data_IF_322929854105
#
_entry.id   IF_322929854105
#
_cell.length_a   1.000
_cell.length_b   1.000
_cell.length_c   1.000
_cell.angle_alpha   90.00
_cell.angle_beta   90.00
_cell.angle_gamma   90.00
#
_symmetry.space_group_name_H-M   'P 1'
#
loop_
_entity.id
_entity.type
_entity.pdbx_description
1 polymer ?
#
# COMPACT_ATOMS: atom_id res chain seq x y z
N UNK A 1 35.17 -9.53 10.59
CA UNK A 1 34.09 -8.69 9.98
C UNK A 1 35.05 -7.31 9.41
N UNK A 2 35.09 -7.24 8.17
CA UNK A 2 35.42 -5.92 7.26
C UNK A 2 34.25 -5.17 7.76
N UNK A 3 34.78 -3.71 8.14
CA UNK A 3 33.60 -3.09 8.87
C UNK A 3 33.45 -2.17 7.26
N UNK A 4 32.18 -2.49 7.11
CA UNK A 4 31.73 -1.53 5.63
C UNK A 4 31.84 -0.41 6.26
N UNK A 5 32.20 0.41 6.01
CA UNK A 5 32.52 2.19 6.21
C UNK A 5 31.14 2.30 5.01
N UNK A 6 31.27 3.99 5.28
CA UNK A 6 30.08 4.70 3.95
C UNK A 6 30.85 4.84 2.61
N UNK A 7 32.08 4.52 2.38
CA UNK A 7 32.66 4.63 1.01
C UNK A 7 33.39 3.02 0.65
N UNK A 8 32.68 2.25 1.31
CA UNK A 8 32.96 0.76 1.01
C UNK A 8 32.36 0.54 -0.24
N UNK A 9 32.54 -0.33 -1.16
CA UNK A 9 32.56 -0.74 -2.49
C UNK A 9 30.65 -1.37 -2.53
N UNK A 10 30.58 -1.74 -1.37
CA UNK A 10 29.59 -3.00 -1.15
C UNK A 10 28.00 -1.95 -0.88
N UNK A 11 28.78 -1.14 0.08
CA UNK A 11 28.00 -0.24 0.73
C UNK A 11 27.54 0.89 -0.56
N UNK A 12 28.04 1.43 -1.08
CA UNK A 12 27.77 2.18 -2.12
C UNK A 12 27.07 1.68 -3.06
N UNK A 13 26.65 -0.17 -3.05
CA UNK A 13 26.49 -0.67 -4.33
C UNK A 13 25.02 -0.87 -3.79
N UNK A 14 24.45 -0.86 -2.33
CA UNK A 14 23.73 -1.11 -1.54
C UNK A 14 23.01 0.27 -1.58
N UNK A 15 23.60 1.34 -1.63
CA UNK A 15 22.80 2.91 -1.43
C UNK A 15 22.70 2.97 -2.92
N UNK A 16 23.37 2.77 -3.52
CA UNK A 16 23.15 2.94 -5.39
C UNK A 16 21.87 3.34 -6.14
N UNK A 17 20.69 2.36 -5.52
CA UNK A 17 19.47 3.01 -5.98
C UNK A 17 18.98 4.27 -5.35
N UNK A 18 19.36 4.39 -4.15
CA UNK A 18 18.83 5.57 -3.16
C UNK A 18 19.73 6.89 -3.86
N UNK A 19 20.83 6.44 -4.06
CA UNK A 19 21.95 7.66 -3.84
C UNK A 19 22.61 7.94 -5.22
N UNK A 20 21.94 7.07 -6.25
CA UNK A 20 22.67 7.28 -7.49
C UNK A 20 22.34 8.31 -8.22
N UNK A 21 21.64 9.34 -7.83
CA UNK A 21 21.40 10.89 -8.64
C UNK A 21 22.76 11.79 -8.44
N UNK A 22 23.61 11.71 -7.27
CA UNK A 22 24.53 12.49 -6.75
C UNK A 22 26.02 12.29 -7.22
N UNK A 23 26.67 11.14 -8.07
CA UNK A 23 27.77 10.87 -8.27
C UNK A 23 28.09 10.67 -9.79
N UNK A 24 29.14 11.68 -10.00
CA UNK A 24 30.40 11.84 -11.14
C UNK A 24 30.28 10.49 -12.25
N UNK A 25 30.16 10.12 -13.53
CA UNK A 25 30.56 9.32 -14.06
C UNK A 25 31.37 8.55 -13.71
N UNK A 26 32.85 9.42 -12.61
CA UNK A 26 34.07 8.88 -13.04
C UNK A 26 33.64 7.80 -11.71
N UNK A 27 32.96 7.80 -10.52
CA UNK A 27 32.93 7.38 -9.28
C UNK A 27 32.15 5.47 -9.48
N UNK A 28 30.96 5.93 -10.84
CA UNK A 28 30.20 5.19 -11.23
C UNK A 28 31.10 4.01 -11.59
N UNK A 29 31.95 4.52 -12.47
CA UNK A 29 33.01 3.42 -13.66
C UNK A 29 33.80 2.92 -12.57
N UNK A 30 34.34 3.70 -11.43
CA UNK A 30 35.66 3.19 -10.76
C UNK A 30 34.85 2.15 -9.96
N UNK A 31 33.58 2.06 -9.48
CA UNK A 31 32.60 1.04 -8.89
C UNK A 31 32.10 0.19 -9.28
N UNK A 32 32.46 -0.35 -10.83
CA UNK A 32 31.89 -1.43 -11.72
C UNK A 32 30.67 -1.04 -12.21
N UNK A 33 29.95 0.09 -11.56
CA UNK A 33 28.53 -0.25 -12.16
C UNK A 33 28.18 0.71 -13.18
N UNK A 34 26.91 0.41 -13.71
CA UNK A 34 26.10 1.13 -14.58
C UNK A 34 26.34 2.67 -15.37
N UNK A 35 26.41 3.22 -16.11
CA UNK A 35 26.82 4.60 -16.51
C UNK A 35 25.51 5.25 -15.72
N UNK A 36 25.27 6.34 -15.20
CA UNK A 36 24.32 6.91 -15.05
C UNK A 36 23.07 7.25 -15.65
N UNK A 37 23.26 7.28 -16.91
CA UNK A 37 22.36 6.96 -17.78
C UNK A 37 21.35 5.99 -18.17
N UNK A 38 22.06 4.60 -17.57
CA UNK A 38 21.49 3.80 -18.44
C UNK A 38 20.88 2.97 -17.10
N UNK A 39 19.59 2.84 -17.55
CA UNK A 39 18.64 1.90 -16.51
C UNK A 39 18.04 0.71 -17.27
N UNK A 40 18.67 -0.25 -16.78
CA UNK A 40 18.37 -1.91 -16.91
C UNK A 40 16.76 -2.14 -16.73
N UNK A 41 15.86 -1.50 -17.41
CA UNK A 41 14.76 -2.24 -16.44
C UNK A 41 14.19 -3.57 -17.02
N UNK A 42 12.98 -4.37 -17.31
CA UNK A 42 12.58 -5.20 -17.31
C UNK A 42 13.61 -6.49 -16.80
N UNK A 43 13.57 -7.74 -17.49
CA UNK A 43 14.40 -8.54 -16.94
C UNK A 43 15.51 -8.83 -17.58
N UNK A 44 16.56 -9.62 -16.53
CA UNK A 44 17.77 -9.40 -17.14
C UNK A 44 17.86 -10.44 -18.50
N UNK A 45 18.77 -10.37 -19.30
CA UNK A 45 18.52 -11.57 -20.93
C UNK A 45 19.70 -11.99 -20.55
N UNK A 46 20.15 -12.25 -20.04
CA UNK A 46 20.94 -13.53 -19.60
C UNK A 46 20.20 -14.88 -18.47
N UNK A 47 19.59 -14.27 -17.60
CA UNK A 47 19.14 -15.18 -16.63
C UNK A 47 17.74 -15.05 -17.21
N UNK A 48 16.97 -14.58 -17.53
CA UNK A 48 15.38 -14.72 -17.55
C UNK A 48 15.11 -14.53 -16.67
N UNK A 49 15.42 -13.87 -15.25
CA UNK A 49 15.07 -13.15 -14.69
C UNK A 49 15.35 -12.13 -13.48
N UNK A 50 14.26 -11.36 -12.56
CA UNK A 50 14.75 -10.52 -11.78
C UNK A 50 16.04 -10.03 -12.08
N UNK A 51 16.67 -8.60 -12.48
CA UNK A 51 17.79 -8.38 -11.77
C UNK A 51 17.98 -8.13 -10.12
N UNK A 52 19.49 -8.67 -10.19
CA UNK A 52 20.13 -8.58 -8.59
C UNK A 52 19.42 -6.97 -7.73
N UNK A 53 19.53 -6.13 -8.52
CA UNK A 53 19.42 -4.88 -8.04
C UNK A 53 18.05 -4.80 -7.51
N UNK A 54 17.16 -4.97 -8.17
CA UNK A 54 15.60 -4.78 -8.40
C UNK A 54 15.22 -5.99 -6.74
N UNK A 55 15.98 -7.39 -6.85
CA UNK A 55 15.86 -7.83 -5.81
C UNK A 55 15.75 -7.49 -4.31
N UNK A 56 16.86 -6.68 -4.09
CA UNK A 56 17.74 -6.29 -3.33
C UNK A 56 17.22 -5.28 -2.79
N UNK A 57 16.47 -3.93 -3.73
CA UNK A 57 15.97 -2.54 -3.50
C UNK A 57 14.55 -3.51 -2.81
N UNK A 58 13.97 -4.22 -3.41
CA UNK A 58 12.43 -4.87 -2.92
C UNK A 58 12.70 -5.41 -1.28
N UNK A 59 13.87 -6.28 -1.17
CA UNK A 59 14.12 -6.59 0.29
C UNK A 59 14.60 -5.39 0.94
N UNK A 60 15.44 -4.64 0.62
CA UNK A 60 15.40 -3.20 1.50
C UNK A 60 14.17 -2.56 1.77
N UNK A 61 13.68 -1.83 0.94
CA UNK A 61 11.96 -1.59 1.27
C UNK A 61 11.72 -2.02 2.17
N UNK A 62 11.38 -3.70 1.58
CA UNK A 62 9.88 -4.08 2.71
C UNK A 62 10.82 -3.74 4.22
N UNK A 63 11.98 -4.48 4.58
CA UNK A 63 12.86 -4.54 5.74
C UNK A 63 12.37 -3.22 6.30
N UNK A 64 12.33 -2.15 5.82
CA UNK A 64 12.73 -0.60 6.50
C UNK A 64 10.94 -0.19 7.11
N UNK A 65 10.13 -1.05 6.03
CA UNK A 65 8.57 -1.24 6.16
C UNK A 65 7.82 -2.13 7.57
N UNK A 66 8.87 -2.91 7.51
CA UNK A 66 9.11 -4.06 8.49
C UNK A 66 9.26 -3.12 10.10
N UNK A 67 10.49 -3.00 9.57
CA UNK A 67 11.33 -2.49 11.50
C UNK A 67 10.21 -0.75 11.68
N UNK A 68 10.06 -0.40 10.60
CA UNK A 68 8.53 0.70 11.91
C UNK A 68 7.30 0.06 12.09
N UNK A 69 7.39 -0.81 11.56
CA UNK A 69 5.87 -1.70 11.38
C UNK A 69 5.90 -2.37 12.63
N UNK A 70 6.93 -2.97 13.17
CA UNK A 70 7.43 -3.67 14.37
C UNK A 70 7.51 -2.73 15.20
N UNK A 71 8.04 -1.59 15.18
CA UNK A 71 8.30 -1.30 16.23
C UNK A 71 6.78 -0.05 16.78
N UNK A 72 5.59 0.31 15.72
CA UNK A 72 4.43 0.59 15.70
C UNK A 72 3.90 -0.47 16.66
N UNK A 73 4.00 -1.66 16.34
CA UNK A 73 3.13 -2.52 16.93
C UNK A 73 3.46 -2.84 18.54
N UNK A 74 4.70 -2.62 18.70
CA UNK A 74 5.67 -2.84 19.76
C UNK A 74 5.02 -1.78 20.77
N UNK A 75 5.15 -0.79 20.37
CA UNK A 75 4.48 0.23 21.10
C UNK A 75 3.07 0.11 21.64
N UNK A 76 2.45 0.05 20.34
CA UNK A 76 1.01 -0.33 20.96
C UNK A 76 0.40 -1.25 22.28
N UNK A 77 1.50 -2.49 21.80
CA UNK A 77 1.51 -3.64 22.74
C UNK A 77 1.74 -3.41 24.13
N UNK A 78 2.88 -2.35 24.24
CA UNK A 78 3.46 -2.04 25.68
C UNK A 78 3.04 -0.49 25.82
N UNK A 79 1.68 -0.37 25.08
CA UNK A 79 0.74 0.92 25.84
C UNK A 79 1.61 2.55 25.76
N UNK A 80 2.40 2.37 24.46
CA UNK A 80 3.22 3.42 24.21
C UNK A 80 2.58 3.75 23.13
N UNK A 81 2.10 5.38 23.06
CA UNK A 81 1.61 6.16 21.87
C UNK A 81 -0.09 5.17 21.86
N UNK A 82 -0.32 5.07 20.61
CA UNK A 82 -1.61 4.19 20.33
C UNK A 82 -2.50 3.22 20.51
N UNK A 83 -3.27 3.15 21.43
CA UNK A 83 -4.09 2.00 21.38
C UNK A 83 -5.33 1.94 20.87
N UNK A 84 -5.14 1.17 19.36
CA UNK A 84 -6.39 1.35 18.84
C UNK A 84 -7.50 1.02 19.05
N UNK A 85 -7.63 0.06 19.99
CA UNK A 85 -9.20 -0.20 21.05
C UNK A 85 -9.44 0.74 21.69
N UNK A 86 -8.56 1.60 22.39
CA UNK A 86 -9.23 2.51 23.51
C UNK A 86 -9.28 3.81 22.19
N UNK A 87 -8.99 4.24 21.51
CA UNK A 87 -9.04 5.04 20.38
C UNK A 87 -10.49 4.57 19.88
N UNK A 88 -10.67 3.46 19.44
CA UNK A 88 -12.01 3.18 18.43
C UNK A 88 -13.22 3.50 19.64
N UNK A 89 -13.45 2.66 20.89
CA UNK A 89 -13.87 2.84 21.80
C UNK A 89 -14.30 4.08 22.42
N UNK A 90 -13.47 5.44 22.16
CA UNK A 90 -13.77 6.37 22.97
C UNK A 90 -13.90 7.24 21.65
N UNK A 91 -14.28 6.86 20.30
CA UNK A 91 -15.12 7.46 19.78
C UNK A 91 -16.37 6.37 19.55
N UNK A 92 -17.22 6.79 20.79
CA UNK A 92 -18.33 6.56 20.93
C UNK A 92 -19.40 7.94 19.85
N UNK A 93 -20.69 7.11 19.85
CA UNK A 93 -21.85 8.19 18.91
C UNK A 93 -21.82 9.20 20.02
N UNK A 94 -23.08 9.82 20.27
CA UNK A 94 -23.65 10.35 20.76
C UNK A 94 -25.32 9.67 21.53
N UNK A 95 -25.58 9.05 22.43
CA UNK A 95 -26.61 8.63 22.94
C UNK A 95 -27.97 9.23 21.83
N UNK A 96 -27.94 10.40 22.18
CA UNK A 96 -29.29 11.36 21.56
C UNK A 96 -29.14 11.59 20.32
N UNK A 97 -27.65 11.44 19.98
CA UNK A 97 -27.51 12.19 18.39
C UNK A 97 -27.28 10.81 17.40
N UNK A 98 -28.55 11.30 16.39
CA UNK A 98 -28.11 9.92 15.11
C UNK A 98 -26.98 10.51 14.44
N UNK A 99 -26.11 9.61 13.91
CA UNK A 99 -26.95 8.16 13.15
C UNK A 99 -26.28 6.82 13.96
N UNK A 100 -25.47 7.11 14.96
CA UNK A 100 -24.54 6.21 15.33
C UNK A 100 -24.78 5.95 16.74
N UNK A 101 -25.35 5.49 17.81
CA UNK A 101 -25.02 5.84 19.32
C UNK A 101 -24.06 5.32 20.03
N UNK A 102 -23.65 4.51 19.30
CA UNK A 102 -22.23 3.72 19.89
C UNK A 102 -21.13 3.42 19.03
N UNK A 103 -21.58 4.47 17.78
CA UNK A 103 -19.89 4.83 17.23
C UNK A 103 -19.24 3.85 16.34
N UNK A 104 -18.14 3.67 17.40
CA UNK A 104 -16.74 2.82 16.87
C UNK A 104 -16.81 1.79 17.93
N UNK A 105 -17.69 1.61 18.87
CA UNK A 105 -17.83 0.55 20.04
C UNK A 105 -17.99 -1.01 19.15
N UNK A 106 -17.40 -2.24 19.47
CA UNK A 106 -16.80 -3.18 19.00
C UNK A 106 -16.24 -3.60 17.32
N UNK A 107 -15.59 -2.08 17.27
CA UNK A 107 -15.57 -2.67 15.35
C UNK A 107 -13.88 -3.18 15.98
N UNK A 108 -13.00 -2.91 16.86
CA UNK A 108 -11.81 -3.41 17.12
C UNK A 108 -12.17 -5.01 17.59
N UNK A 109 -12.89 -5.11 18.21
CA UNK A 109 -13.25 -6.69 18.43
C UNK A 109 -13.87 -7.70 16.74
N UNK A 110 -14.44 -6.47 16.24
CA UNK A 110 -14.24 -7.44 14.97
C UNK A 110 -13.34 -7.76 13.98
N UNK A 111 -12.82 -6.75 13.60
CA UNK A 111 -11.20 -6.14 12.98
C UNK A 111 -10.19 -7.32 13.39
N UNK A 112 -10.37 -6.88 14.27
CA UNK A 112 -8.91 -7.72 15.33
C UNK A 112 -9.02 -9.31 15.30
N UNK A 113 -10.25 -9.89 15.01
CA UNK A 113 -10.86 -11.22 15.33
C UNK A 113 -11.39 -11.66 13.86
N UNK A 114 -11.12 -11.05 12.79
CA UNK A 114 -11.53 -11.40 11.56
C UNK A 114 -10.23 -11.25 10.48
N UNK A 115 -9.85 -13.13 10.08
CA UNK A 115 -8.62 -12.78 8.90
C UNK A 115 -9.47 -12.14 7.61
N UNK A 116 -10.79 -11.85 7.43
CA UNK A 116 -10.81 -11.17 5.72
C UNK A 116 -11.43 -10.19 6.29
N UNK A 117 -11.87 -9.77 7.46
CA UNK A 117 -11.19 -8.27 8.16
C UNK A 117 -10.12 -7.54 7.59
N UNK A 118 -9.31 -8.42 8.26
CA UNK A 118 -7.69 -8.09 8.31
C UNK A 118 -7.16 -7.67 6.71
N UNK A 119 -7.57 -8.65 5.88
CA UNK A 119 -6.76 -8.69 4.57
C UNK A 119 -7.88 -8.10 4.21
N UNK A 120 -8.78 -7.65 4.30
CA UNK A 120 -9.82 -6.57 3.31
C UNK A 120 -8.92 -5.34 3.49
N UNK A 121 -8.60 -4.93 4.74
CA UNK A 121 -7.78 -3.35 5.29
C UNK A 121 -6.25 -3.71 4.53
N UNK A 122 -5.66 -4.84 4.98
CA UNK A 122 -4.30 -4.91 4.26
C UNK A 122 -4.36 -4.72 2.80
N UNK A 123 -5.58 -5.32 1.84
CA UNK A 123 -5.64 -5.18 0.13
C UNK A 123 -5.61 -3.56 0.35
N UNK A 124 -6.39 -3.50 0.74
CA UNK A 124 -7.04 -1.79 0.48
C UNK A 124 -6.00 -0.74 0.48
N UNK A 125 -4.90 -0.81 1.76
CA UNK A 125 -3.64 0.03 2.00
C UNK A 125 -3.02 -0.16 0.58
N UNK A 126 -2.34 -1.21 0.76
CA UNK A 126 -1.19 -1.63 -0.19
C UNK A 126 -1.48 -1.94 -1.78
N UNK A 127 -3.28 -1.78 -1.70
CA UNK A 127 -3.29 -1.64 -3.29
C UNK A 127 -3.43 -0.04 -3.92
N UNK A 128 -3.88 0.80 -2.75
CA UNK A 128 -3.67 2.30 -2.73
C UNK A 128 -2.39 2.49 -3.16
N UNK A 129 -1.88 1.87 -2.19
CA UNK A 129 0.19 2.68 -2.19
C UNK A 129 0.38 1.78 -3.23
N UNK A 130 0.08 1.00 -4.11
CA UNK A 130 0.54 0.38 -5.25
C UNK A 130 0.28 1.27 -6.49
N UNK A 131 -1.20 1.73 -6.29
CA UNK A 131 -1.55 2.93 -7.58
C UNK A 131 -0.89 4.46 -7.43
N UNK A 132 -0.77 4.35 -5.95
CA UNK A 132 0.22 5.46 -5.81
C UNK A 132 1.94 5.87 -6.19
N UNK A 133 2.07 4.55 -6.31
CA UNK A 133 3.36 4.24 -6.72
C UNK A 133 3.56 3.94 -8.28
N UNK A 134 2.73 3.74 -8.80
CA UNK A 134 2.77 3.78 -9.88
C UNK A 134 2.47 5.23 -10.77
N UNK A 135 1.79 6.35 -9.87
CA UNK A 135 1.54 7.64 -10.53
C UNK A 135 2.54 8.52 -9.76
N UNK A 136 3.30 7.82 -8.94
CA UNK A 136 4.64 9.07 -7.93
C UNK A 136 5.65 8.66 -9.10
N UNK A 137 5.86 7.72 -10.17
CA UNK A 137 7.12 7.51 -10.44
C UNK A 137 7.19 8.35 -11.79
N UNK A 138 6.21 8.48 -12.59
CA UNK A 138 6.51 9.33 -13.42
C UNK A 138 6.07 10.69 -13.29
N UNK A 139 5.06 10.84 -12.27
CA UNK A 139 4.51 12.40 -11.74
C UNK A 139 5.87 13.15 -10.75
N UNK A 140 6.25 11.93 -10.23
CA UNK A 140 7.52 12.59 -8.47
C UNK A 140 8.74 11.82 -9.09
N UNK A 141 9.05 11.56 -10.00
CA UNK A 141 10.69 10.96 -10.04
C UNK A 141 11.39 11.29 -8.94
N UNK A 142 11.48 9.98 -8.20
CA UNK A 142 12.31 9.84 -7.25
C UNK A 142 13.96 8.94 -7.44
N UNK A 143 13.58 8.59 -8.64
CA UNK A 143 14.53 7.50 -9.32
C UNK A 143 15.43 8.69 -10.39
N UNK A 144 16.85 8.50 -10.29
CA UNK A 144 18.06 9.33 -11.43
C UNK A 144 17.45 8.36 -12.72
N UNK A 145 17.16 9.22 -13.54
CA UNK A 145 17.26 8.94 -15.13
C UNK A 145 16.37 8.06 -15.37
N UNK A 146 15.52 7.36 -14.76
CA UNK A 146 14.25 6.26 -14.69
C UNK A 146 13.14 6.72 -15.71
N UNK A 147 12.83 8.53 -15.29
CA UNK A 147 11.95 8.89 -16.25
C UNK A 147 12.14 9.34 -17.52
N UNK A 148 13.32 9.15 -17.85
CA UNK A 148 13.89 9.15 -19.40
C UNK A 148 13.82 7.58 -20.49
N UNK A 149 14.08 6.74 -19.14
CA UNK A 149 13.99 5.28 -20.14
C UNK A 149 12.08 4.76 -20.08
N UNK A 150 11.63 5.61 -20.95
CA UNK A 150 9.97 5.55 -21.53
C UNK A 150 9.54 3.49 -21.04
N UNK A 151 9.63 3.18 -21.66
CA UNK A 151 9.51 1.67 -21.38
C UNK A 151 9.70 0.75 -20.17
N UNK A 152 10.78 1.15 -19.41
CA UNK A 152 10.76 0.88 -17.70
C UNK A 152 9.66 1.79 -17.02
N UNK A 153 9.45 2.83 -17.62
CA UNK A 153 8.30 3.41 -16.72
C UNK A 153 6.93 3.30 -17.06
N UNK A 154 6.71 3.20 -18.25
CA UNK A 154 5.42 2.10 -18.95
C UNK A 154 5.08 0.79 -18.15
N UNK A 155 6.35 0.11 -18.23
CA UNK A 155 6.28 -1.23 -17.51
C UNK A 155 5.63 -1.30 -15.87
N UNK A 156 6.02 -0.16 -15.36
CA UNK A 156 6.37 -0.33 -13.85
C UNK A 156 5.04 0.34 -13.54
N UNK A 157 4.53 1.25 -14.13
CA UNK A 157 3.15 2.39 -14.02
C UNK A 157 1.80 1.37 -14.84
N UNK A 158 2.03 0.40 -15.58
CA UNK A 158 1.20 -0.83 -15.79
C UNK A 158 0.94 -1.98 -14.69
N UNK A 159 2.18 -2.15 -14.37
CA UNK A 159 2.09 -3.45 -13.34
C UNK A 159 1.65 -3.11 -12.46
N UNK A 160 2.12 -1.82 -11.86
CA UNK A 160 1.58 -1.35 -10.41
C UNK A 160 0.09 -0.66 -10.58
N UNK A 161 -0.55 -0.30 -11.82
CA UNK A 161 -2.06 0.18 -11.65
C UNK A 161 -2.65 -1.25 -11.54
N UNK A 162 -2.47 -2.48 -12.29
CA UNK A 162 -2.77 -3.83 -12.10
C UNK A 162 -3.24 -4.16 -11.03
N UNK A 163 -2.03 -4.50 -10.94
CA UNK A 163 -1.83 -5.30 -9.05
C UNK A 163 -2.58 -4.15 -8.14
N UNK A 164 -2.24 -2.69 -8.13
CA UNK A 164 -3.38 -2.44 -7.20
C UNK A 164 -4.66 -2.22 -7.60
N UNK A 165 -5.17 -2.43 -8.45
CA UNK A 165 -6.28 -1.99 -9.45
C UNK A 165 -7.31 -3.86 -8.49
N UNK A 166 -6.37 -4.72 -8.98
CA UNK A 166 -6.51 -5.92 -8.35
C UNK A 166 -7.35 -6.46 -6.67
N UNK A 167 -5.98 -5.68 -6.27
CA UNK A 167 -5.52 -5.78 -4.31
C UNK A 167 -7.14 -5.07 -4.62
N UNK A 168 -7.52 -3.78 -4.92
CA UNK A 168 -8.80 -2.69 -4.16
C UNK A 168 -10.14 -3.84 -3.94
N UNK A 169 -10.19 -4.63 -5.26
CA UNK A 169 -10.78 -5.49 -6.00
C UNK A 169 -11.53 -6.82 -5.03
N UNK A 170 -10.24 -7.35 -4.46
CA UNK A 170 -10.11 -8.05 -3.46
C UNK A 170 -9.99 -7.73 -2.41
N UNK A 171 -10.20 -6.65 -1.69
CA UNK A 171 -10.30 -5.69 -0.60
C UNK A 171 -11.95 -5.74 -0.07
N UNK A 172 -12.26 -5.34 -1.64
CA UNK A 172 -13.95 -5.47 -1.24
C UNK A 172 -14.61 -6.81 -1.07
N UNK A 173 -13.94 -7.97 -1.84
CA UNK A 173 -14.44 -9.21 -1.47
C UNK A 173 -14.17 -9.64 -0.38
N UNK A 174 -12.88 -9.29 0.20
CA UNK A 174 -12.48 -10.21 1.44
C UNK A 174 -13.54 -9.46 2.44
N UNK A 175 -13.72 -7.94 2.42
CA UNK A 175 -14.65 -7.59 3.17
C UNK A 175 -16.30 -7.97 3.16
N UNK A 176 -16.76 -8.00 2.28
CA UNK A 176 -17.73 -8.96 2.02
C UNK A 176 -17.85 -10.48 2.50
N UNK A 177 -17.03 -11.10 2.34
CA UNK A 177 -16.40 -12.26 3.36
C UNK A 177 -16.30 -12.18 4.75
N UNK A 178 -15.76 -10.97 5.30
CA UNK A 178 -16.04 -10.91 6.91
C UNK A 178 -17.27 -10.51 7.23
N UNK A 179 -17.92 -9.93 6.05
CA UNK A 179 -19.69 -9.39 6.35
C UNK A 179 -20.32 -10.92 7.18
N UNK A 180 -20.13 -11.79 6.11
CA UNK A 180 -20.96 -13.34 5.99
C UNK A 180 -20.57 -13.49 6.89
N UNK A 181 -19.25 -13.69 7.24
CA UNK A 181 -18.52 -15.23 8.22
C UNK A 181 -18.76 -14.70 9.49
N UNK A 182 -17.95 -13.54 10.10
CA UNK A 182 -17.35 -13.24 11.29
C UNK A 182 -18.10 -12.00 11.60
N UNK A 183 -19.24 -11.43 11.11
CA UNK A 183 -20.51 -10.53 11.97
C UNK A 183 -20.89 -11.02 12.57
N UNK A 184 -21.37 -10.64 13.72
CA UNK A 184 -22.51 -10.58 14.64
C UNK A 184 -23.14 -9.92 15.21
N UNK A 185 -24.46 -9.60 14.46
CA UNK A 185 -25.72 -8.43 14.76
C UNK A 185 -25.60 -8.02 16.16
N UNK A 186 -26.06 -9.20 17.10
CA UNK A 186 -25.93 -9.16 18.34
C UNK A 186 -24.65 -7.77 18.92
N UNK A 187 -23.34 -8.19 18.88
CA UNK A 187 -22.42 -7.56 19.42
C UNK A 187 -22.42 -5.85 18.34
N UNK A 188 -22.82 -5.90 17.67
CA UNK A 188 -22.62 -4.30 16.75
C UNK A 188 -24.14 -3.17 16.51
N UNK A 189 -24.97 -3.86 17.44
CA UNK A 189 -26.45 -2.92 17.50
C UNK A 189 -25.94 -1.40 18.17
N UNK A 190 -26.32 -0.35 17.01
CA UNK A 190 -26.40 1.02 17.26
C UNK A 190 -24.72 1.54 17.05
N UNK A 191 -23.98 0.27 17.06
CA UNK A 191 -22.89 1.06 16.30
C UNK A 191 -22.42 1.55 14.83
N UNK A 192 -21.77 1.82 14.22
CA UNK A 192 -21.41 2.36 12.75
C UNK A 192 -21.33 1.30 12.05
N UNK A 193 -21.20 0.14 12.37
CA UNK A 193 -21.56 -0.73 11.36
C UNK A 193 -23.01 -1.29 10.77
N UNK A 194 -23.16 -1.68 11.63
CA UNK A 194 -25.11 -1.70 12.22
C UNK A 194 -25.50 -0.32 11.59
N UNK A 195 -25.43 0.52 11.60
CA UNK A 195 -26.02 1.88 10.93
C UNK A 195 -25.58 1.95 9.22
N UNK A 196 -24.34 1.25 8.99
CA UNK A 196 -23.90 1.75 7.31
C UNK A 196 -24.93 0.26 6.85
N UNK A 197 -24.99 -1.07 7.46
CA UNK A 197 -25.24 -1.90 7.13
C UNK A 197 -27.56 -1.31 6.71
N UNK A 198 -27.89 -0.91 7.67
CA UNK A 198 -29.16 -0.33 7.58
C UNK A 198 -29.79 0.45 6.71
N UNK A 199 -28.41 1.57 6.06
CA UNK A 199 -28.41 2.21 5.05
C UNK A 199 -27.85 1.60 3.75
N UNK A 200 -28.26 0.54 3.23
CA UNK A 200 -28.06 -0.51 2.34
C UNK A 200 -28.76 0.49 0.94
N UNK A 201 -30.01 0.91 0.83
CA UNK A 201 -29.80 1.48 0.00
C UNK A 201 -29.22 3.03 -0.56
N UNK A 202 -28.52 3.81 0.22
CA UNK A 202 -27.91 4.45 -0.03
C UNK A 202 -27.01 3.98 -0.62
N UNK A 203 -26.22 2.68 0.05
CA UNK A 203 -24.82 2.15 -0.42
C UNK A 203 -25.06 1.83 -1.95
N UNK A 204 -26.75 1.22 -2.16
CA UNK A 204 -26.72 1.21 -3.34
C UNK A 204 -26.71 1.73 -4.85
N UNK A 205 -27.62 2.73 -4.17
CA UNK A 205 -27.64 4.00 -5.04
C UNK A 205 -26.14 4.68 -5.42
N UNK A 206 -25.35 4.76 -4.67
CA UNK A 206 -23.77 5.40 -4.61
C UNK A 206 -23.40 4.44 -5.51
N UNK A 207 -23.10 3.38 -5.68
CA UNK A 207 -22.35 2.41 -6.17
C UNK A 207 -22.95 2.18 -7.69
N UNK A 208 -24.35 2.22 -7.79
CA UNK A 208 -24.99 2.59 -9.40
C UNK A 208 -24.64 3.56 -9.90
N UNK A 209 -24.76 5.23 -9.21
CA UNK A 209 -24.27 6.04 -9.82
C UNK A 209 -22.45 6.30 -10.29
N UNK A 210 -21.57 5.14 -9.34
CA UNK A 210 -20.33 5.19 -9.88
C UNK A 210 -19.93 4.51 -10.72
N UNK A 211 -20.69 3.46 -11.19
CA UNK A 211 -21.01 2.42 -12.27
C UNK A 211 -21.33 3.06 -13.46
N UNK A 212 -22.63 3.93 -13.19
CA UNK A 212 -22.65 5.05 -14.55
C UNK A 212 -21.69 5.82 -14.68
N UNK A 213 -21.06 6.58 -14.05
CA UNK A 213 -20.05 7.72 -14.09
C UNK A 213 -18.89 6.86 -15.00
N UNK A 214 -18.20 5.73 -14.16
CA UNK A 214 -17.45 5.25 -14.76
C UNK A 214 -17.69 5.00 -16.33
N UNK A 215 -19.01 3.98 -16.59
CA UNK A 215 -19.18 3.46 -17.73
C UNK A 215 -18.83 4.73 -19.02
N UNK A 216 -19.78 6.03 -18.60
CA UNK A 216 -19.75 7.23 -19.53
C UNK A 216 -18.02 7.64 -19.47
N UNK A 217 -17.70 7.74 -18.42
CA UNK A 217 -16.58 8.37 -18.62
C UNK A 217 -15.17 7.63 -18.38
N UNK A 218 -15.36 6.30 -19.55
CA UNK A 218 -14.61 5.57 -20.02
C UNK A 218 -14.94 5.43 -21.28
N UNK A 219 -15.95 5.48 -21.35
CA UNK A 219 -16.22 5.37 -22.78
C UNK A 219 -17.39 6.10 -23.42
N UNK A 220 -17.12 7.25 -22.90
CA UNK A 220 -18.79 8.22 -23.83
C UNK A 220 -18.17 9.20 -24.37
N UNK A 221 -16.13 9.10 -25.12
CA UNK A 221 -16.56 8.75 -26.13
C UNK A 221 -16.11 8.77 -27.20
N UNK A 222 -17.02 7.23 -27.20
CA UNK A 222 -16.76 6.37 -28.60
C UNK A 222 -17.78 6.58 -28.85
#
# INVERSE_FOLDING_TARGET
ARSLGPNAPEFNALLSPLVAGNRTGRARKGLGLPPAHTNKGGLNPVTGSLWMTDISHHHLAWGVFAIFGGHMWGNSVHGVGHRMKEIMDAHKGDPILYPAPKGHEGIFEFLSNSWHGQLSINLAMIGSGSIVVAHHQYALPAYPYLSLDYPTVLGLFTHHMWIGGLMICGAAAHGGIAMIRDYDPALHVDNVLDRILKARDAIISQLNWVCMFIGFHSFGLY
#
